data_IF_882376812925
#
_entry.id   IF_882376812925
#
_cell.length_a   1.000
_cell.length_b   1.000
_cell.length_c   1.000
_cell.angle_alpha   90.00
_cell.angle_beta   90.00
_cell.angle_gamma   90.00
#
_symmetry.space_group_name_H-M   'P 1'
#
loop_
_entity.id
_entity.type
_entity.pdbx_description
1 polymer ?
#
# COMPACT_ATOMS: atom_id res chain seq x y z
N UNK A 1 7.27 17.31 19.75
CA UNK A 1 6.01 16.56 18.92
C UNK A 1 6.22 15.38 17.98
N UNK A 2 6.10 14.16 18.23
CA UNK A 2 6.46 12.92 17.70
C UNK A 2 5.92 13.31 16.55
N UNK A 3 6.68 12.99 15.01
CA UNK A 3 6.80 12.38 13.60
C UNK A 3 5.51 11.72 13.67
N UNK A 4 4.83 11.93 12.91
CA UNK A 4 3.79 10.92 11.72
C UNK A 4 4.60 10.57 10.54
N UNK A 5 4.84 9.51 11.34
CA UNK A 5 4.90 8.38 9.86
C UNK A 5 3.41 7.88 9.49
N UNK A 6 3.26 8.37 8.23
CA UNK A 6 2.70 8.01 7.25
C UNK A 6 2.01 6.60 6.67
N UNK A 7 1.11 6.36 6.89
CA UNK A 7 0.61 5.05 5.95
C UNK A 7 1.36 4.63 5.49
N UNK A 8 1.68 3.58 4.55
CA UNK A 8 2.48 2.94 3.36
C UNK A 8 2.71 3.71 2.46
N UNK A 9 3.59 4.76 1.69
CA UNK A 9 3.98 5.31 0.39
C UNK A 9 5.07 4.35 0.48
N UNK A 10 4.75 3.68 -0.48
CA UNK A 10 5.65 2.90 -1.65
C UNK A 10 6.87 3.73 -2.42
N UNK A 11 6.19 5.13 -2.50
CA UNK A 11 7.44 5.84 -3.14
C UNK A 11 8.29 6.50 -1.75
N UNK A 12 7.86 6.53 -0.40
CA UNK A 12 9.13 6.91 0.69
C UNK A 12 10.40 5.88 0.72
N UNK A 13 10.02 4.92 -0.27
CA UNK A 13 10.99 4.02 -0.61
C UNK A 13 11.44 3.15 -2.06
N UNK A 14 12.40 4.27 -2.28
CA UNK A 14 14.25 3.74 -2.34
C UNK A 14 14.57 3.59 -1.21
N UNK A 15 13.99 3.05 -0.28
CA UNK A 15 14.82 2.47 0.79
C UNK A 15 15.59 1.47 0.46
N UNK A 16 17.10 1.55 0.10
CA UNK A 16 17.86 0.82 0.57
C UNK A 16 17.58 -0.14 1.51
N UNK A 17 17.50 -1.28 1.55
CA UNK A 17 17.91 -1.88 2.62
C UNK A 17 19.07 -1.96 3.02
N UNK A 18 19.19 -1.12 4.23
CA UNK A 18 20.45 -1.21 5.61
C UNK A 18 20.68 -2.44 6.25
N UNK A 19 19.90 -3.42 5.68
CA UNK A 19 20.36 -4.96 6.22
C UNK A 19 22.02 -5.50 5.70
N UNK A 20 22.78 -5.17 6.61
CA UNK A 20 24.41 -5.77 6.71
C UNK A 20 25.07 -5.93 5.06
N UNK A 21 26.27 -4.77 5.42
CA UNK A 21 27.20 -5.37 4.77
C UNK A 21 27.40 -4.75 3.24
N UNK A 22 26.70 -3.57 2.62
CA UNK A 22 28.09 -3.04 1.96
C UNK A 22 27.50 -2.45 0.48
N UNK A 23 26.61 -3.28 0.13
CA UNK A 23 25.79 -2.67 -1.15
C UNK A 23 24.13 -3.02 -1.36
N UNK A 24 23.48 -1.30 -1.11
CA UNK A 24 22.43 -0.82 -0.87
C UNK A 24 21.55 -1.52 -2.15
N UNK A 25 21.01 -2.56 -2.46
CA UNK A 25 20.50 -3.16 -3.47
C UNK A 25 18.76 -2.43 -3.05
N UNK A 26 18.84 -2.16 -4.29
CA UNK A 26 17.41 -1.94 -4.78
C UNK A 26 16.87 -2.87 -4.44
N UNK A 27 15.85 -2.78 -3.89
CA UNK A 27 13.97 -3.44 -3.68
C UNK A 27 13.55 -3.10 -4.77
N UNK A 28 13.41 -4.22 -5.34
CA UNK A 28 12.30 -4.05 -6.11
C UNK A 28 11.13 -3.58 -5.96
N UNK A 29 10.50 -2.19 -6.33
CA UNK A 29 9.12 -1.75 -5.73
C UNK A 29 7.87 -2.83 -6.15
N UNK A 30 8.03 -3.88 -7.09
CA UNK A 30 6.57 -4.80 -6.77
C UNK A 30 6.47 -5.93 -6.40
N UNK A 31 7.61 -6.03 -6.02
CA UNK A 31 8.48 -7.50 -4.67
C UNK A 31 7.83 -6.42 -3.32
N UNK A 32 8.04 -5.59 -3.19
CA UNK A 32 7.90 -4.54 -1.80
C UNK A 32 5.98 -4.31 -1.70
N UNK A 33 5.56 -4.34 -2.79
CA UNK A 33 3.81 -3.86 -3.11
C UNK A 33 3.46 -5.54 -2.74
N UNK A 34 3.81 -6.91 -3.28
CA UNK A 34 3.29 -8.21 -3.31
C UNK A 34 3.40 -8.38 -1.56
N UNK A 35 4.80 -8.31 -1.03
CA UNK A 35 4.99 -8.46 0.95
C UNK A 35 4.06 -8.11 1.49
N UNK A 36 3.92 -6.02 0.94
CA UNK A 36 2.46 -5.49 1.85
C UNK A 36 1.38 -6.06 1.56
N UNK A 37 0.63 -6.72 -0.01
CA UNK A 37 -0.01 -6.98 0.40
C UNK A 37 -0.72 -8.63 1.38
N UNK A 38 0.88 -9.33 0.90
CA UNK A 38 1.01 -10.76 1.88
C UNK A 38 0.14 -10.33 3.25
N UNK A 39 1.45 -9.59 3.90
CA UNK A 39 1.32 -8.79 4.94
C UNK A 39 -0.18 -8.66 5.96
N UNK A 40 -0.81 -7.77 4.69
CA UNK A 40 -2.23 -7.52 4.93
C UNK A 40 -3.52 -8.44 5.01
N UNK A 41 -3.12 -9.42 3.89
CA UNK A 41 -4.14 -10.37 4.38
C UNK A 41 -3.56 -11.46 5.43
N UNK A 42 -2.78 -12.04 5.72
CA UNK A 42 -2.21 -12.52 7.07
C UNK A 42 -2.68 -11.60 8.91
N UNK A 43 -2.99 -10.60 8.27
CA UNK A 43 -3.38 -9.45 9.56
C UNK A 43 -5.66 -9.96 9.62
N UNK A 44 -5.79 -10.10 8.15
CA UNK A 44 -7.12 -10.11 8.11
C UNK A 44 -7.86 -11.36 8.32
N UNK A 45 -6.62 -12.67 7.96
CA UNK A 45 -7.01 -13.94 8.66
C UNK A 45 -6.52 -14.20 10.08
N UNK A 46 -6.15 -13.46 10.54
CA UNK A 46 -5.56 -13.21 12.08
C UNK A 46 -6.98 -12.21 12.77
N UNK A 47 -7.90 -11.36 12.26
CA UNK A 47 -8.67 -10.98 12.86
C UNK A 47 -9.60 -11.60 12.88
N UNK A 48 -9.98 -12.01 11.68
CA UNK A 48 -11.19 -12.80 11.33
C UNK A 48 -11.68 -13.79 12.45
N UNK A 49 -10.76 -14.40 13.15
CA UNK A 49 -10.78 -15.41 13.93
C UNK A 49 -11.25 -14.95 15.13
N UNK A 50 -11.11 -13.64 15.45
CA UNK A 50 -11.51 -12.68 16.84
C UNK A 50 -13.09 -12.44 16.75
N UNK A 51 -13.46 -12.53 18.27
CA UNK A 51 -14.83 -12.37 18.38
C UNK A 51 -15.32 -10.62 18.11
N UNK A 52 -13.98 -9.97 18.33
CA UNK A 52 -13.91 -8.51 18.02
C UNK A 52 -13.18 -8.10 17.15
N UNK A 53 -13.05 -8.21 16.00
CA UNK A 53 -11.73 -7.69 14.78
C UNK A 53 -11.75 -6.39 15.34
N UNK A 54 -9.93 -6.18 15.47
CA UNK A 54 -9.48 -4.88 15.52
C UNK A 54 -8.20 -4.32 14.82
N UNK A 55 -8.30 -3.59 13.86
CA UNK A 55 -7.26 -3.16 12.72
C UNK A 55 -6.38 -1.63 13.10
N UNK A 56 -5.65 -1.60 13.49
CA UNK A 56 -4.59 -0.50 13.57
C UNK A 56 -4.87 -0.06 12.66
N UNK A 57 -4.58 1.70 13.24
CA UNK A 57 -4.66 2.99 11.85
C UNK A 57 -4.23 2.87 10.48
N UNK A 58 -3.34 2.34 10.74
CA UNK A 58 -2.04 1.69 9.73
C UNK A 58 -2.88 0.56 8.75
N UNK A 59 -3.30 -0.23 9.43
CA UNK A 59 -3.72 -1.66 8.28
C UNK A 59 -4.60 -1.00 7.26
N UNK A 60 -4.92 -1.66 6.01
CA UNK A 60 -5.77 -1.62 5.01
C UNK A 60 -7.27 -1.41 5.14
N UNK A 61 -7.77 -2.49 6.02
CA UNK A 61 -9.14 -2.56 6.94
C UNK A 61 -9.35 -1.74 8.02
N UNK A 62 -10.57 -0.89 7.43
CA UNK A 62 -11.14 -0.42 8.40
C UNK A 62 -12.63 -0.73 8.86
N UNK A 63 -13.19 -0.83 9.58
CA UNK A 63 -14.80 -1.17 10.11
C UNK A 63 -15.19 0.74 9.78
N UNK A 64 -16.54 0.81 9.17
CA UNK A 64 -16.96 1.90 8.87
C UNK A 64 -18.82 1.22 8.69
N UNK A 65 -19.32 2.70 9.16
CA UNK A 65 -21.48 2.45 8.81
C UNK A 65 -21.75 3.16 8.19
N UNK A 66 -22.51 2.20 7.34
CA UNK A 66 -22.92 2.90 6.28
C UNK A 66 -24.10 2.15 6.23
N UNK A 67 -25.50 3.48 6.00
CA UNK A 67 -27.05 3.11 5.48
C UNK A 67 -27.20 2.68 7.21
N UNK A 68 -26.55 2.25 8.06
CA UNK A 68 -27.02 2.18 9.49
C UNK A 68 -26.73 0.59 9.47
N UNK A 69 -25.71 -0.20 8.40
CA UNK A 69 -25.40 -1.52 8.61
C UNK A 69 -23.50 -1.65 8.34
N UNK A 70 -23.10 -2.30 9.46
CA UNK A 70 -21.39 -1.92 9.82
C UNK A 70 -21.05 -2.61 7.79
N UNK A 71 -19.69 -2.20 7.35
CA UNK A 71 -18.85 -2.41 6.24
C UNK A 71 -17.79 -2.81 7.10
N UNK A 72 -17.01 -3.02 5.91
CA UNK A 72 -15.33 -2.94 6.23
C UNK A 72 -14.85 -2.08 4.90
N UNK A 73 -14.25 -1.13 5.00
CA UNK A 73 -13.81 -0.40 4.28
C UNK A 73 -12.31 -0.90 4.04
N UNK A 74 -11.59 -1.35 2.57
CA UNK A 74 -10.41 -1.84 2.22
C UNK A 74 -10.32 -0.75 1.38
N UNK A 75 -8.34 -0.46 1.78
CA UNK A 75 -7.66 1.05 1.04
C UNK A 75 -6.65 -0.02 0.66
N UNK A 76 -6.59 -0.70 -0.61
CA UNK A 76 -5.55 -1.58 -1.56
C UNK A 76 -5.19 -0.36 -1.80
N UNK A 77 -4.09 0.22 -1.65
CA UNK A 77 -2.69 0.70 -2.20
C UNK A 77 -3.32 2.42 -2.39
N UNK A 78 -2.10 2.74 -2.15
CA UNK A 78 -1.68 4.22 -2.50
C UNK A 78 -0.73 3.97 -4.07
N UNK A 79 -1.16 4.57 -4.85
CA UNK A 79 -1.28 4.76 -6.32
C UNK A 79 0.06 3.74 -7.10
N UNK A 80 0.41 3.24 -7.33
CA UNK A 80 0.20 2.67 -8.90
C UNK A 80 -1.16 2.18 -8.71
N UNK A 81 -1.43 1.31 -7.69
CA UNK A 81 -2.49 0.17 -7.82
C UNK A 81 -4.18 0.87 -7.62
N UNK A 82 -4.77 1.34 -8.88
CA UNK A 82 -5.80 1.56 -9.07
C UNK A 82 -6.86 -0.22 -9.45
N UNK A 83 -7.87 -0.15 -8.58
CA UNK A 83 -8.88 -1.64 -9.28
C UNK A 83 -9.84 -0.59 -9.59
N UNK A 84 -10.27 -1.08 -11.23
CA UNK A 84 -11.76 -0.11 -11.51
C UNK A 84 -11.62 1.39 -10.71
N UNK A 85 -10.60 1.58 -11.20
CA UNK A 85 -10.67 2.95 -10.91
C UNK A 85 -10.85 4.01 -9.50
N UNK A 86 -11.09 2.83 -8.82
CA UNK A 86 -11.08 3.00 -7.10
C UNK A 86 -9.75 2.57 -6.37
N UNK A 87 -9.54 3.33 -5.01
CA UNK A 87 -8.48 2.69 -4.06
C UNK A 87 -9.48 2.79 -2.92
N UNK A 88 -10.65 2.58 -2.79
CA UNK A 88 -11.25 2.75 -1.33
C UNK A 88 -12.61 1.71 -1.84
N UNK A 89 -12.75 0.34 -0.95
CA UNK A 89 -14.04 -0.49 -1.18
C UNK A 89 -14.71 -0.88 -0.40
N UNK A 90 -16.12 -0.98 -0.19
CA UNK A 90 -16.77 -1.43 1.02
C UNK A 90 -17.10 -2.41 0.45
N UNK A 91 -16.83 -3.68 2.33
CA UNK A 91 -17.73 -5.26 1.63
C UNK A 91 -18.42 -5.32 3.05
N UNK A 92 -19.22 -6.02 2.79
CA UNK A 92 -19.81 -6.94 4.50
C UNK A 92 -18.82 -7.63 5.09
N UNK A 93 -18.08 -8.27 4.33
CA UNK A 93 -16.49 -9.13 4.85
C UNK A 93 -15.84 -9.16 5.07
N UNK A 94 -15.32 -9.53 6.43
CA UNK A 94 -13.73 -9.59 6.09
C UNK A 94 -13.14 -11.11 4.72
N UNK A 95 -13.78 -12.05 4.62
CA UNK A 95 -13.84 -12.64 3.57
C UNK A 95 -13.34 -11.80 2.22
N UNK A 96 -14.79 -10.94 1.85
CA UNK A 96 -15.25 -9.93 0.36
C UNK A 96 -13.82 -9.11 0.32
N UNK A 97 -13.21 -8.42 1.48
CA UNK A 97 -11.72 -7.90 1.91
C UNK A 97 -10.66 -8.93 1.33
N UNK A 98 -10.41 -10.28 1.82
CA UNK A 98 -9.37 -10.88 1.22
C UNK A 98 -9.35 -11.00 0.27
N UNK A 99 -10.96 -11.85 -0.60
CA UNK A 99 -11.40 -11.63 -2.45
C UNK A 99 -10.09 -10.24 -2.75
N UNK A 100 -10.58 -9.11 -2.30
CA UNK A 100 -10.18 -7.56 -2.99
C UNK A 100 -8.73 -7.84 -2.64
N UNK A 101 -8.02 -8.04 -1.68
CA UNK A 101 -6.58 -8.18 -1.42
C UNK A 101 -5.91 -9.19 -2.34
N UNK A 102 -6.03 -10.79 -2.16
CA UNK A 102 -5.66 -11.42 -3.25
C UNK A 102 -5.84 -11.35 -4.78
N UNK A 103 -7.09 -10.32 -5.39
CA UNK A 103 -7.47 -9.57 -6.87
C UNK A 103 -6.03 -8.97 -6.77
N UNK A 104 -6.12 -8.22 -5.99
CA UNK A 104 -4.83 -7.09 -6.15
C UNK A 104 -3.66 -7.34 -6.06
N UNK A 105 -2.76 -8.40 -5.40
CA UNK A 105 -2.25 -9.14 -6.01
C UNK A 105 -1.59 -9.73 -7.26
N UNK A 106 -2.77 -10.68 -7.59
CA UNK A 106 -3.31 -11.40 -8.82
C UNK A 106 -2.88 -10.16 -9.49
N UNK A 107 -3.53 -9.18 -9.99
CA UNK A 107 -3.14 -7.64 -10.87
C UNK A 107 -1.40 -7.33 -10.69
N UNK A 108 -1.03 -7.34 -9.60
CA UNK A 108 0.17 -6.83 -9.33
C UNK A 108 1.55 -7.65 -10.50
N UNK A 109 1.19 -8.93 -9.57
CA UNK A 109 1.97 -9.90 -10.73
C UNK A 109 1.89 -9.81 -12.26
N UNK A 110 0.82 -9.86 -12.87
CA UNK A 110 0.09 -9.81 -13.97
C UNK A 110 0.89 -8.49 -14.53
N UNK A 111 0.72 -7.58 -13.82
CA UNK A 111 1.24 -6.60 -14.48
C UNK A 111 2.83 -5.49 -13.85
N UNK A 112 3.17 -6.63 -13.46
CA UNK A 112 4.71 -6.35 -13.01
C UNK A 112 5.75 -5.38 -13.72
N UNK A 113 5.93 -5.27 -15.00
CA UNK A 113 6.54 -4.70 -16.14
C UNK A 113 6.24 -2.83 -15.91
N UNK A 114 4.98 -3.10 -15.79
CA UNK A 114 3.93 -1.86 -16.49
C UNK A 114 4.12 -0.85 -14.78
N UNK A 115 3.54 -1.79 -13.96
CA UNK A 115 3.96 -1.06 -12.65
C UNK A 115 4.76 -0.80 -12.12
N UNK A 116 6.24 -1.64 -12.59
CA UNK A 116 7.62 -0.98 -11.94
C UNK A 116 7.90 0.28 -13.06
N UNK A 117 7.30 0.45 -14.55
CA UNK A 117 7.75 1.85 -15.14
C UNK A 117 7.17 2.87 -14.62
N UNK A 118 5.62 2.48 -14.36
CA UNK A 118 5.09 4.00 -13.61
C UNK A 118 5.71 4.19 -12.34
N UNK A 119 6.04 3.20 -11.43
CA UNK A 119 6.68 3.71 -10.04
C UNK A 119 8.18 4.78 -10.57
N UNK A 120 8.43 4.19 -11.00
CA UNK A 120 10.14 4.57 -12.25
C UNK A 120 9.83 6.28 -12.38
N UNK A 121 8.90 6.36 -13.33
CA UNK A 121 8.39 7.26 -14.21
C UNK A 121 7.60 8.60 -12.90
N UNK A 122 7.36 8.38 -11.75
CA UNK A 122 6.87 8.78 -10.60
C UNK A 122 7.70 9.16 -9.53
N UNK A 123 8.40 8.22 -9.81
CA UNK A 123 9.84 8.44 -8.77
C UNK A 123 10.57 10.06 -9.68
N UNK A 124 11.01 9.83 -10.63
CA UNK A 124 11.83 10.78 -11.66
C UNK A 124 10.86 12.17 -11.45
N UNK A 125 9.68 12.07 -11.53
CA UNK A 125 8.83 13.70 -11.57
C UNK A 125 8.75 13.89 -10.24
N UNK A 126 8.78 13.09 -8.95
CA UNK A 126 9.63 13.82 -7.51
C UNK A 126 10.36 14.27 -7.35
N UNK A 127 11.41 13.73 -7.87
CA UNK A 127 13.05 14.04 -8.02
C UNK A 127 13.38 15.33 -8.47
N UNK A 128 12.35 15.44 -10.03
CA UNK A 128 12.65 16.82 -10.78
C UNK A 128 11.76 18.23 -10.09
N UNK A 129 10.58 17.52 -9.22
CA UNK A 129 9.80 18.63 -8.63
C UNK A 129 10.80 18.99 -7.20
N UNK A 130 11.61 18.47 -6.70
CA UNK A 130 12.36 18.57 -5.56
C UNK A 130 13.84 19.72 -5.98
N UNK A 131 14.27 18.77 -7.08
CA UNK A 131 15.45 19.85 -7.42
C UNK A 131 15.05 20.99 -7.57
N UNK A 132 14.04 21.31 -8.68
CA UNK A 132 13.30 22.64 -8.95
C UNK A 132 13.15 23.70 -8.03
N UNK A 133 12.43 22.61 -6.81
CA UNK A 133 12.13 23.65 -5.74
C UNK A 133 13.71 23.77 -4.34
N UNK A 134 14.47 23.22 -4.92
CA UNK A 134 15.86 23.33 -3.82
C UNK A 134 16.16 24.69 -4.97
N UNK A 135 16.31 24.90 -6.30
CA UNK A 135 16.28 26.17 -6.64
C UNK A 135 15.99 27.13 -6.70
N UNK A 136 14.83 27.31 -5.75
CA UNK A 136 13.97 28.84 -5.91
C UNK A 136 13.98 29.17 -4.70
N UNK A 137 14.81 28.56 -3.42
CA UNK A 137 14.80 28.88 -2.52
C UNK A 137 16.14 29.86 -2.07
N UNK A 138 16.40 30.72 -3.15
CA UNK A 138 17.34 31.73 -3.17
C UNK A 138 17.03 32.95 -2.97
#
# INVERSE_FOLDING_TARGET
MAEQKTGVDLFKTFAFDKSAKGQARLIDPVSKLVKAIDEQIAIVNIQKTKANPQFAKFDWVSSIVMNAKPYWQVKIGHFPLQIADETHFAVETLDQALTLMNEAKRMVLANEAGLADQVRKKAESRGKKISENKGKKA
#
